data_IF_846918447657
#
_entry.id   IF_846918447657
#
_cell.length_a   1.000
_cell.length_b   1.000
_cell.length_c   1.000
_cell.angle_alpha   90.00
_cell.angle_beta   90.00
_cell.angle_gamma   90.00
#
_symmetry.space_group_name_H-M   'P 1'
#
loop_
_entity.id
_entity.type
_entity.pdbx_description
1 polymer ?
#
# COMPACT_ATOMS: atom_id res chain seq x y z
N UNK A 1 10.99 3.84 -0.82
CA UNK A 1 9.61 4.57 -1.14
C UNK A 1 9.63 5.63 -0.23
N UNK A 2 8.32 6.49 -0.42
CA UNK A 2 8.29 7.90 0.27
C UNK A 2 6.59 7.77 0.23
N UNK A 3 6.35 8.65 1.58
CA UNK A 3 4.78 8.76 1.81
C UNK A 3 4.46 10.44 1.37
N UNK A 4 3.69 10.31 0.35
CA UNK A 4 3.03 11.64 -0.22
C UNK A 4 1.62 12.42 -0.18
N UNK A 5 0.33 10.97 0.22
CA UNK A 5 0.02 11.58 0.67
C UNK A 5 -1.20 10.72 1.38
N UNK A 6 -1.78 11.06 2.30
CA UNK A 6 -2.89 10.49 3.27
C UNK A 6 -4.15 11.11 2.99
N UNK A 7 -5.34 9.97 2.39
CA UNK A 7 -6.37 10.41 2.34
C UNK A 7 -7.57 9.53 3.15
N UNK A 8 -7.95 9.87 4.10
CA UNK A 8 -9.00 9.09 5.13
C UNK A 8 -8.24 7.32 5.67
N UNK A 9 -8.67 6.41 4.84
CA UNK A 9 -7.69 5.01 5.40
C UNK A 9 -6.92 4.73 3.89
N UNK A 10 -6.65 5.27 3.36
CA UNK A 10 -5.91 5.33 1.76
C UNK A 10 -4.44 5.96 1.96
N UNK A 11 -3.41 5.36 1.86
CA UNK A 11 -1.86 5.78 2.21
C UNK A 11 -1.16 5.39 0.62
N UNK A 12 -0.70 6.90 0.06
CA UNK A 12 -0.19 6.82 -1.25
C UNK A 12 1.00 6.99 -1.03
N UNK A 13 1.97 6.05 -1.80
CA UNK A 13 3.60 6.32 -1.59
C UNK A 13 4.07 6.44 -3.41
N UNK A 14 5.30 7.19 -3.06
CA UNK A 14 5.98 6.83 -4.66
C UNK A 14 7.02 6.21 -4.28
N UNK A 15 6.93 5.45 -5.13
CA UNK A 15 8.02 4.26 -5.02
C UNK A 15 8.63 3.60 -5.99
N UNK A 16 9.88 3.64 -6.50
CA UNK A 16 10.99 3.19 -7.13
C UNK A 16 10.57 2.18 -7.72
N UNK A 17 10.29 1.31 -9.20
CA UNK A 17 9.50 0.30 -9.59
C UNK A 17 10.59 -0.96 -9.48
N UNK A 18 11.88 -1.10 -9.20
CA UNK A 18 12.49 -1.67 -8.82
C UNK A 18 12.45 -2.39 -6.93
N UNK A 19 11.85 -1.34 -6.05
CA UNK A 19 11.60 -1.40 -4.95
C UNK A 19 9.72 -1.75 -4.91
N UNK A 20 9.22 -1.89 -5.82
CA UNK A 20 7.62 -1.82 -5.61
C UNK A 20 6.96 -3.08 -4.79
N UNK A 21 7.51 -4.28 -5.31
CA UNK A 21 7.23 -5.55 -4.94
C UNK A 21 7.47 -5.72 -3.12
N UNK A 22 8.85 -4.94 -2.97
CA UNK A 22 9.44 -5.31 -1.42
C UNK A 22 8.67 -4.14 -0.50
N UNK A 23 8.52 -2.97 -1.04
CA UNK A 23 7.44 -1.87 -0.37
C UNK A 23 5.92 -2.62 -0.53
N UNK A 24 5.36 -3.04 -1.43
CA UNK A 24 4.21 -3.20 -1.19
C UNK A 24 4.01 -4.11 -0.36
N UNK A 25 4.99 -5.35 -0.01
CA UNK A 25 4.85 -6.40 1.14
C UNK A 25 4.97 -5.55 2.25
N UNK A 26 6.46 -4.92 2.54
CA UNK A 26 5.58 -4.65 3.94
C UNK A 26 4.98 -3.21 4.35
N UNK A 27 4.12 -2.68 3.40
CA UNK A 27 3.35 -1.51 4.03
C UNK A 27 1.96 -2.38 4.14
N UNK A 28 1.66 -3.77 3.11
CA UNK A 28 0.17 -4.58 3.48
C UNK A 28 0.69 -5.05 5.01
N UNK A 29 1.84 -5.41 5.35
CA UNK A 29 1.85 -6.40 6.97
C UNK A 29 1.98 -5.21 7.66
N UNK A 30 2.63 -4.20 7.57
CA UNK A 30 2.73 -3.58 8.42
C UNK A 30 0.84 -2.79 8.98
N UNK A 31 0.45 -2.42 7.69
CA UNK A 31 -1.26 -2.10 8.10
C UNK A 31 -1.99 -3.42 8.73
N UNK A 32 -1.93 -4.60 8.47
CA UNK A 32 -2.83 -5.21 8.41
C UNK A 32 -2.66 -5.99 10.15
N UNK A 33 -1.48 -5.70 10.39
CA UNK A 33 -0.92 -6.22 11.68
C UNK A 33 -0.75 -5.25 12.95
N UNK A 34 -0.88 -3.82 12.69
CA UNK A 34 -1.00 -2.64 13.18
C UNK A 34 -1.52 -2.41 14.51
N UNK A 35 -2.75 -3.41 14.73
CA UNK A 35 -3.01 -3.45 15.90
C UNK A 35 -3.59 -4.42 16.40
N UNK A 36 -3.75 -5.56 17.10
CA UNK A 36 -4.70 -7.08 17.33
C UNK A 36 -6.12 -6.62 17.75
N UNK A 37 -6.90 -6.46 16.64
CA UNK A 37 -8.15 -6.59 16.45
C UNK A 37 -8.88 -7.64 16.43
N UNK A 38 -10.27 -7.90 17.04
CA UNK A 38 -10.85 -9.06 16.91
C UNK A 38 -11.22 -9.96 15.69
N UNK A 39 -10.96 -8.78 14.78
CA UNK A 39 -11.67 -8.86 12.94
C UNK A 39 -10.29 -8.39 12.23
N UNK A 40 -9.66 -9.37 11.56
CA UNK A 40 -8.58 -9.24 10.67
C UNK A 40 -8.31 -7.86 9.86
N UNK A 41 -8.11 -6.72 9.34
CA UNK A 41 -7.67 -5.68 8.42
C UNK A 41 -7.51 -6.04 7.62
N UNK A 42 -7.81 -6.18 6.45
CA UNK A 42 -7.28 -6.40 5.25
C UNK A 42 -7.21 -5.18 4.46
N UNK A 43 -5.95 -5.11 3.90
CA UNK A 43 -5.62 -3.69 2.84
C UNK A 43 -5.21 -4.88 1.67
N UNK A 44 -6.23 -3.52 0.83
CA UNK A 44 -5.90 -3.42 -0.82
C UNK A 44 -5.17 -2.70 -1.27
N UNK A 45 -4.05 -3.31 -2.53
CA UNK A 45 -2.97 -2.96 -2.76
C UNK A 45 -3.04 -1.96 -4.19
N UNK A 46 -3.00 -0.91 -4.57
CA UNK A 46 -2.90 -0.87 -5.96
C UNK A 46 -1.85 0.09 -6.22
N UNK A 47 -1.16 -0.05 -8.13
CA UNK A 47 -0.37 0.69 -8.56
C UNK A 47 -0.46 1.64 -9.23
N UNK A 48 0.35 2.15 -9.82
CA UNK A 48 -0.34 3.28 -11.33
C UNK A 48 1.07 3.64 -11.47
N UNK A 49 1.05 4.63 -12.94
CA UNK A 49 1.60 5.71 -13.08
C UNK A 49 1.58 6.80 -12.71
N UNK A 50 0.24 7.49 -12.41
CA UNK A 50 -0.68 8.13 -11.70
C UNK A 50 -1.88 7.60 -11.00
N UNK A 51 -2.45 8.72 -10.10
CA UNK A 51 -3.65 7.93 -9.15
C UNK A 51 -4.79 8.01 -9.93
N UNK A 52 -4.67 8.37 -11.07
CA UNK A 52 -6.52 8.37 -12.29
C UNK A 52 -6.18 6.74 -12.94
N UNK A 53 -4.75 6.31 -13.23
CA UNK A 53 -4.27 4.92 -13.82
C UNK A 53 -4.27 3.82 -12.47
N UNK A 54 -4.99 3.51 -11.49
CA UNK A 54 -4.36 2.69 -10.69
C UNK A 54 -4.86 1.05 -11.36
N UNK A 55 -3.97 -0.29 -10.88
CA UNK A 55 -4.36 -1.17 -11.24
C UNK A 55 -4.37 -1.92 -9.86
N UNK A 56 -5.00 -2.92 -9.54
CA UNK A 56 -4.63 -4.34 -8.37
C UNK A 56 -3.05 -4.58 -8.45
N UNK A 57 -2.71 -4.02 -7.07
CA UNK A 57 -1.06 -4.81 -7.28
C UNK A 57 -1.19 -6.63 -7.30
N UNK A 58 -0.05 -6.98 -8.50
CA UNK A 58 -0.78 -8.50 -8.51
C UNK A 58 1.17 -8.45 -7.91
N UNK A 59 1.51 -8.44 -6.44
CA UNK A 59 2.95 -8.92 -6.46
C UNK A 59 3.05 -10.48 -6.03
#
# INVERSE_FOLDING_TARGET
AKMILQVHDELIFDVPANELSKAGDLIKREMEEVYPLRVPLRVDLKTGHNWYEMIDFRG
#
